data_IF_983078067111
#
_entry.id   IF_983078067111
#
_cell.length_a   1.000
_cell.length_b   1.000
_cell.length_c   1.000
_cell.angle_alpha   90.00
_cell.angle_beta   90.00
_cell.angle_gamma   90.00
#
_symmetry.space_group_name_H-M   'P 1'
#
loop_
_entity.id
_entity.type
_entity.pdbx_description
1 polymer ?
#
# COMPACT_ATOMS: atom_id res chain seq x y z
N UNK A 1 -13.05 18.45 28.61
CA UNK A 1 -13.12 17.40 27.66
C UNK A 1 -11.77 16.53 27.68
N UNK A 2 -11.64 15.05 27.69
CA UNK A 2 -10.89 13.96 27.61
C UNK A 2 -9.30 14.56 27.33
N UNK A 3 -8.30 14.49 28.21
CA UNK A 3 -7.15 14.44 27.37
C UNK A 3 -6.69 13.81 26.01
N UNK A 4 -6.88 12.45 26.01
CA UNK A 4 -6.73 12.14 24.77
C UNK A 4 -7.21 12.47 23.66
N UNK A 5 -8.75 12.75 23.80
CA UNK A 5 -9.34 13.63 22.78
C UNK A 5 -9.02 15.09 22.51
N UNK A 6 -8.39 15.69 23.48
CA UNK A 6 -7.48 17.40 23.09
C UNK A 6 -6.29 16.84 22.38
N UNK A 7 -5.69 15.70 22.75
CA UNK A 7 -4.33 15.26 22.20
C UNK A 7 -4.51 15.38 20.68
N UNK A 8 -5.16 14.27 20.38
CA UNK A 8 -5.69 13.83 18.57
C UNK A 8 -6.22 14.89 17.84
N UNK A 9 -6.84 15.79 18.50
CA UNK A 9 -7.61 17.27 18.02
C UNK A 9 -6.19 17.96 17.67
N UNK A 10 -5.36 18.54 18.66
CA UNK A 10 -4.02 18.99 18.66
C UNK A 10 -3.13 18.81 17.48
N UNK A 11 -3.11 17.02 17.41
CA UNK A 11 -2.41 16.70 16.73
C UNK A 11 -2.90 16.52 14.96
N UNK A 12 -4.44 16.58 14.90
CA UNK A 12 -5.09 16.82 13.71
C UNK A 12 -4.78 18.16 13.36
N UNK A 13 -5.00 19.01 13.94
CA UNK A 13 -5.24 20.70 12.98
C UNK A 13 -3.90 20.78 12.86
N UNK A 14 -2.70 20.46 13.86
CA UNK A 14 -1.36 20.62 13.63
C UNK A 14 -1.36 20.14 11.88
N UNK A 15 -1.29 19.17 11.83
CA UNK A 15 -1.28 18.33 10.21
C UNK A 15 -1.92 18.69 8.79
N UNK A 16 -3.18 19.19 9.42
CA UNK A 16 -4.06 19.61 8.37
C UNK A 16 -4.02 21.19 7.87
N UNK A 17 -3.43 21.20 6.41
CA UNK A 17 -3.48 22.47 5.98
C UNK A 17 -4.81 23.16 6.29
N UNK A 18 -4.30 24.84 5.96
CA UNK A 18 -5.54 26.12 6.73
C UNK A 18 -6.55 25.60 5.14
N UNK A 19 -6.24 25.50 4.03
CA UNK A 19 -7.08 25.41 3.03
C UNK A 19 -7.98 24.51 2.78
N UNK A 20 -7.75 23.32 4.09
CA UNK A 20 -8.32 21.57 3.97
C UNK A 20 -9.35 22.31 5.23
N UNK A 21 -9.00 22.51 6.52
CA UNK A 21 -9.32 22.81 8.11
C UNK A 21 -10.85 22.45 7.81
N UNK A 22 -11.44 23.95 7.10
CA UNK A 22 -12.97 24.14 7.11
C UNK A 22 -13.71 22.76 6.30
N UNK A 23 -13.11 21.90 5.23
CA UNK A 23 -13.53 20.73 4.36
C UNK A 23 -13.79 19.99 5.46
N UNK A 24 -12.63 19.45 5.78
CA UNK A 24 -12.36 18.09 6.92
C UNK A 24 -13.22 18.42 8.24
N UNK A 25 -13.73 19.33 8.41
CA UNK A 25 -14.37 19.63 10.04
C UNK A 25 -15.97 19.22 9.41
N UNK A 26 -15.89 20.26 8.18
CA UNK A 26 -17.74 20.02 7.62
C UNK A 26 -17.78 18.49 7.57
N UNK A 27 -16.99 17.48 6.63
CA UNK A 27 -17.23 16.01 6.89
C UNK A 27 -17.16 14.88 8.20
N UNK A 28 -16.35 15.55 8.89
CA UNK A 28 -16.61 15.33 10.22
C UNK A 28 -18.17 15.05 10.70
N UNK A 29 -18.84 16.17 10.92
CA UNK A 29 -20.34 16.35 11.31
C UNK A 29 -20.87 15.94 12.61
N UNK A 30 -20.08 16.38 13.11
CA UNK A 30 -20.16 16.86 14.77
C UNK A 30 -20.76 18.39 15.52
N UNK A 31 -20.00 19.07 14.41
CA UNK A 31 -20.35 20.49 14.87
C UNK A 31 -21.45 21.22 14.42
N UNK A 32 -22.36 22.02 14.27
CA UNK A 32 -23.52 22.67 13.41
C UNK A 32 -22.93 24.03 12.44
N UNK A 33 -23.28 24.08 11.22
CA UNK A 33 -22.80 24.82 10.44
C UNK A 33 -22.57 26.40 10.75
N UNK A 34 -23.78 26.98 11.41
CA UNK A 34 -23.48 27.49 12.32
C UNK A 34 -22.29 28.00 12.98
N UNK A 35 -21.76 26.87 13.68
CA UNK A 35 -20.44 26.58 14.67
C UNK A 35 -19.03 26.67 14.08
N UNK A 36 -19.49 26.26 12.50
CA UNK A 36 -18.44 26.29 11.46
C UNK A 36 -18.22 27.19 11.05
N UNK A 37 -19.10 27.99 11.04
CA UNK A 37 -19.08 29.67 10.33
C UNK A 37 -18.91 30.46 11.14
N UNK A 38 -19.07 30.53 12.68
CA UNK A 38 -18.43 31.33 13.46
C UNK A 38 -16.72 30.79 14.19
N UNK A 39 -16.17 29.67 12.90
CA UNK A 39 -14.30 29.39 12.93
C UNK A 39 -13.91 30.70 12.32
N UNK A 40 -13.24 31.37 12.78
CA UNK A 40 -12.53 32.07 12.11
C UNK A 40 -11.02 31.17 11.00
N UNK A 41 -11.03 30.75 9.88
CA UNK A 41 -10.04 30.04 9.53
C UNK A 41 -8.93 31.00 9.09
N UNK A 42 -9.06 32.38 9.00
CA UNK A 42 -7.78 33.32 8.89
C UNK A 42 -6.71 33.08 9.79
N UNK A 43 -6.87 32.73 11.08
CA UNK A 43 -6.36 32.90 12.84
C UNK A 43 -5.55 31.57 12.26
N UNK A 44 -4.59 31.82 13.73
CA UNK A 44 -3.64 31.04 13.47
C UNK A 44 -4.45 29.56 14.26
N UNK A 45 -3.95 28.40 14.08
CA UNK A 45 -4.32 27.13 14.16
C UNK A 45 -4.35 27.07 15.68
N UNK A 46 -3.53 27.75 16.60
CA UNK A 46 -3.71 27.33 18.20
C UNK A 46 -5.14 27.94 18.71
N UNK A 47 -5.56 29.25 17.80
CA UNK A 47 -7.08 29.62 18.48
C UNK A 47 -7.57 29.41 17.75
N UNK A 48 -8.01 28.38 16.35
CA UNK A 48 -8.62 27.84 16.24
C UNK A 48 -9.26 26.54 16.73
N UNK A 49 -7.53 25.69 17.18
CA UNK A 49 -8.04 24.91 18.73
C UNK A 49 -8.81 24.85 19.99
N UNK A 50 -8.45 26.25 20.37
CA UNK A 50 -9.13 27.03 21.58
C UNK A 50 -10.49 27.13 20.88
N UNK A 51 -11.07 27.83 19.85
CA UNK A 51 -12.31 28.04 19.89
C UNK A 51 -12.91 26.51 19.65
N UNK A 52 -11.94 25.17 18.89
CA UNK A 52 -12.86 24.00 18.70
C UNK A 52 -13.19 23.41 20.15
N UNK A 53 -12.44 23.28 21.00
CA UNK A 53 -12.39 23.25 21.71
C UNK A 53 -13.54 23.29 22.96
N UNK A 54 -13.32 25.14 22.76
CA UNK A 54 -14.60 25.04 23.54
C UNK A 54 -16.35 24.97 22.78
N UNK A 55 -16.30 24.83 21.35
CA UNK A 55 -17.50 24.18 20.40
C UNK A 55 -17.74 22.53 21.00
N UNK A 56 -16.83 21.87 20.95
CA UNK A 56 -16.43 20.53 21.01
C UNK A 56 -17.53 20.06 23.23
N UNK A 57 -16.78 21.16 23.50
CA UNK A 57 -17.51 20.93 25.09
C UNK A 57 -19.01 21.48 25.16
N UNK A 58 -19.06 22.54 24.31
CA UNK A 58 -20.66 22.74 24.30
C UNK A 58 -21.74 21.55 23.57
N UNK A 59 -21.12 20.85 22.84
CA UNK A 59 -21.98 19.89 22.09
C UNK A 59 -21.90 18.54 22.69
N UNK A 60 -20.50 18.38 23.71
CA UNK A 60 -20.18 17.37 24.67
C UNK A 60 -19.59 16.18 24.18
N UNK A 61 -18.76 16.25 23.44
CA UNK A 61 -18.20 15.11 22.52
C UNK A 61 -17.19 14.71 23.30
N UNK A 62 -17.45 13.54 22.88
CA UNK A 62 -16.41 12.57 23.52
C UNK A 62 -15.40 12.12 22.92
N UNK A 63 -14.48 11.61 23.42
CA UNK A 63 -13.27 10.64 22.77
C UNK A 63 -13.98 9.84 21.25
N UNK A 64 -14.92 8.96 21.36
CA UNK A 64 -15.17 8.27 20.52
C UNK A 64 -15.55 9.04 19.07
N UNK A 65 -16.16 10.95 19.24
CA UNK A 65 -16.54 11.57 18.47
C UNK A 65 -15.20 12.06 17.88
N UNK A 66 -14.40 12.38 18.64
CA UNK A 66 -12.93 12.67 17.80
C UNK A 66 -12.35 12.32 16.96
N UNK A 67 -12.31 10.51 17.77
CA UNK A 67 -11.52 9.65 16.59
C UNK A 67 -12.12 9.47 15.31
N UNK A 68 -13.51 10.09 15.08
CA UNK A 68 -14.28 10.50 14.09
C UNK A 68 -13.81 11.38 13.00
N UNK A 69 -13.31 12.29 14.00
CA UNK A 69 -12.50 13.49 12.74
C UNK A 69 -11.04 12.91 12.17
N UNK A 70 -9.98 12.26 13.47
CA UNK A 70 -9.32 11.30 12.79
C UNK A 70 -8.85 10.67 11.56
N UNK A 71 -10.35 9.95 11.44
CA UNK A 71 -10.59 9.06 10.75
C UNK A 71 -11.21 9.27 9.58
N UNK A 72 -11.65 10.30 9.35
CA UNK A 72 -11.79 11.62 8.44
C UNK A 72 -10.64 12.04 7.62
N UNK A 73 -9.73 12.70 8.44
CA UNK A 73 -8.05 13.35 8.31
C UNK A 73 -7.70 11.63 7.95
N UNK A 74 -7.17 10.55 8.09
CA UNK A 74 -6.79 9.97 7.13
C UNK A 74 -7.74 9.26 5.77
N UNK A 75 -8.80 9.24 6.10
CA UNK A 75 -9.34 9.08 4.40
C UNK A 75 -9.32 10.13 3.65
N UNK A 76 -8.98 11.21 4.18
CA UNK A 76 -8.78 12.53 3.11
C UNK A 76 -7.18 12.79 2.30
N UNK A 77 -6.03 12.03 3.09
CA UNK A 77 -4.86 11.94 3.14
C UNK A 77 -4.59 10.32 3.36
N UNK A 78 -4.36 9.79 2.59
CA UNK A 78 -4.14 8.47 3.00
C UNK A 78 -2.68 8.59 2.47
N UNK A 79 -1.98 8.98 1.78
CA UNK A 79 -1.32 9.20 1.25
C UNK A 79 0.45 9.31 2.55
N UNK A 80 -0.31 9.71 4.00
CA UNK A 80 0.71 10.10 4.75
C UNK A 80 1.33 9.05 5.75
N UNK A 81 1.44 7.55 5.08
CA UNK A 81 2.69 6.71 6.02
C UNK A 81 2.57 5.66 4.98
N UNK A 82 3.04 4.81 5.09
CA UNK A 82 3.41 3.28 4.63
C UNK A 82 2.59 2.34 4.66
N UNK A 83 1.82 2.29 3.92
CA UNK A 83 0.70 1.23 3.66
C UNK A 83 1.62 -0.31 3.34
N UNK A 84 0.97 -1.74 3.79
CA UNK A 84 1.51 -2.72 3.32
C UNK A 84 0.28 -3.73 3.64
N UNK A 85 0.67 -4.82 1.95
CA UNK A 85 -0.46 -5.33 1.57
C UNK A 85 -0.79 -6.68 1.98
N UNK A 86 -1.81 -6.98 2.34
CA UNK A 86 -2.03 -8.76 2.43
C UNK A 86 -2.96 -9.10 1.77
N UNK A 87 -2.72 -10.29 1.43
CA UNK A 87 -3.82 -11.51 0.63
C UNK A 87 -4.20 -12.16 1.82
N UNK A 88 -5.73 -12.41 2.15
CA UNK A 88 -6.43 -13.24 2.61
C UNK A 88 -6.21 -14.65 1.39
N UNK A 89 -6.15 -15.64 2.00
CA UNK A 89 -6.11 -16.98 1.29
C UNK A 89 -6.87 -18.57 1.51
N UNK A 90 -7.25 -18.83 1.01
CA UNK A 90 -8.20 -20.46 1.62
C UNK A 90 -9.48 -19.85 1.20
N UNK A 91 -10.10 -18.95 0.66
CA UNK A 91 -11.46 -18.60 0.78
C UNK A 91 -12.54 -19.84 1.02
N UNK A 92 -13.80 -19.65 2.38
CA UNK A 92 -14.37 -20.19 2.19
C UNK A 92 -15.85 -20.32 1.37
N UNK A 93 -16.57 -21.04 1.04
CA UNK A 93 -17.72 -21.13 -0.26
C UNK A 93 -18.73 -20.02 0.29
N UNK A 94 -18.96 -19.45 1.12
CA UNK A 94 -19.60 -18.50 1.89
C UNK A 94 -18.86 -16.70 2.08
N UNK A 95 -17.80 -16.80 1.97
CA UNK A 95 -16.75 -16.21 1.81
C UNK A 95 -17.02 -14.95 1.21
N UNK A 96 -17.62 -14.73 -0.21
CA UNK A 96 -18.12 -13.83 -1.42
C UNK A 96 -19.15 -13.25 -1.04
N UNK A 97 -19.82 -13.84 -0.27
CA UNK A 97 -21.70 -13.05 0.78
C UNK A 97 -21.64 -12.42 1.80
N UNK A 98 -20.29 -12.08 2.39
CA UNK A 98 -19.70 -11.79 3.36
C UNK A 98 -20.37 -9.57 3.38
N UNK A 99 -21.12 -9.76 3.97
CA UNK A 99 -22.12 -8.33 3.76
C UNK A 99 -21.23 -7.23 5.26
N UNK A 100 -21.34 -6.08 4.51
CA UNK A 100 -20.74 -5.33 5.71
C UNK A 100 -20.76 -5.23 7.51
N UNK A 101 -22.43 -5.72 7.43
CA UNK A 101 -22.46 -5.66 8.30
C UNK A 101 -22.17 -7.01 9.61
N UNK A 102 -22.34 -8.13 8.77
CA UNK A 102 -21.86 -9.60 9.55
C UNK A 102 -20.36 -8.87 9.55
N UNK A 103 -19.33 -9.03 8.53
CA UNK A 103 -18.00 -8.56 8.81
C UNK A 103 -17.74 -7.73 10.02
N UNK A 104 -18.66 -6.24 10.16
CA UNK A 104 -18.47 -5.73 11.35
C UNK A 104 -18.51 -6.40 12.35
N UNK A 105 -19.64 -6.46 12.59
CA UNK A 105 -20.10 -7.94 13.76
C UNK A 105 -19.24 -8.82 14.34
N UNK A 106 -19.08 -9.93 13.29
CA UNK A 106 -17.53 -10.91 13.60
C UNK A 106 -16.53 -10.34 13.80
N UNK A 107 -15.62 -8.97 13.23
CA UNK A 107 -14.80 -8.65 13.15
C UNK A 107 -14.30 -7.59 14.55
N UNK A 108 -15.81 -7.29 15.08
CA UNK A 108 -15.47 -6.75 16.56
C UNK A 108 -15.47 -8.01 17.82
N UNK A 109 -15.77 -8.57 17.61
CA UNK A 109 -16.38 -9.84 18.80
C UNK A 109 -14.90 -10.56 18.61
N UNK A 110 -14.49 -11.11 17.46
CA UNK A 110 -13.05 -11.65 17.76
C UNK A 110 -12.00 -11.32 18.31
N UNK A 111 -12.10 -9.94 17.88
CA UNK A 111 -11.25 -8.93 18.30
C UNK A 111 -10.87 -8.76 20.05
N UNK A 112 -12.62 -8.51 20.30
CA UNK A 112 -12.56 -7.90 21.83
C UNK A 112 -12.54 -9.35 22.21
N UNK A 113 -13.02 -10.73 22.12
CA UNK A 113 -12.43 -11.78 22.55
C UNK A 113 -10.90 -11.66 22.56
N UNK A 114 -10.33 -11.25 22.07
CA UNK A 114 -8.22 -11.50 21.48
C UNK A 114 -7.94 -10.79 22.41
N UNK A 115 -8.75 -9.35 22.51
CA UNK A 115 -7.88 -8.44 23.42
C UNK A 115 -9.31 -7.47 24.43
N UNK A 116 -8.87 -7.24 25.23
CA UNK A 116 -9.95 -7.08 26.55
C UNK A 116 -9.82 -5.42 26.30
N UNK A 117 -8.73 -4.60 26.16
CA UNK A 117 -8.86 -2.91 26.06
C UNK A 117 -8.09 -2.90 24.43
N UNK A 118 -9.40 -3.04 24.23
CA UNK A 118 -9.84 -2.52 22.01
C UNK A 118 -10.84 -1.67 21.71
N UNK A 119 -10.73 -0.64 21.06
CA UNK A 119 -11.51 0.27 20.50
C UNK A 119 -11.29 0.18 18.86
N UNK A 120 -12.62 -0.22 18.73
CA UNK A 120 -12.72 -0.47 16.69
C UNK A 120 -13.49 0.28 16.25
N UNK A 121 -13.14 1.27 14.74
CA UNK A 121 -14.32 1.86 14.49
C UNK A 121 -14.37 1.68 12.90
N UNK A 122 -15.38 1.51 12.18
CA UNK A 122 -15.99 1.22 10.91
C UNK A 122 -16.52 2.07 10.29
N UNK A 123 -15.89 2.18 8.81
CA UNK A 123 -16.97 3.28 8.06
C UNK A 123 -16.86 2.18 6.18
N UNK A 124 -17.65 2.31 5.58
CA UNK A 124 -17.92 1.64 4.85
C UNK A 124 -17.67 3.39 3.77
N UNK A 125 -17.18 3.34 2.21
CA UNK A 125 -17.11 4.20 1.30
C UNK A 125 -17.61 3.75 0.07
N UNK A 126 -18.36 4.62 -0.57
CA UNK A 126 -18.86 4.62 -2.13
C UNK A 126 -18.17 3.70 -2.73
N UNK A 127 -16.82 3.91 -2.83
CA UNK A 127 -16.46 3.18 -4.06
C UNK A 127 -16.15 1.42 -3.53
N UNK A 128 -16.72 1.12 -2.48
CA UNK A 128 -16.69 -0.42 -1.63
C UNK A 128 -15.50 -0.58 -0.47
N UNK A 129 -14.99 0.59 -0.08
CA UNK A 129 -13.58 0.61 0.35
C UNK A 129 -14.37 0.66 2.06
N UNK A 130 -14.21 -0.25 2.57
CA UNK A 130 -14.25 -0.74 4.15
C UNK A 130 -13.50 0.07 5.19
N UNK A 131 -12.71 1.01 5.87
CA UNK A 131 -11.97 1.98 6.44
C UNK A 131 -12.08 1.25 7.99
N UNK A 132 -11.07 0.74 8.54
CA UNK A 132 -11.23 0.09 9.63
C UNK A 132 -10.33 0.98 10.69
N UNK A 133 -10.17 1.48 11.83
CA UNK A 133 -9.40 2.20 12.60
C UNK A 133 -9.44 1.64 13.77
N UNK A 134 -8.39 0.71 14.36
CA UNK A 134 -8.13 0.07 15.65
C UNK A 134 -7.21 0.50 16.58
N UNK A 135 -7.66 0.97 17.75
CA UNK A 135 -6.88 1.53 18.83
C UNK A 135 -6.51 0.12 19.86
N UNK A 136 -5.33 -0.49 20.20
CA UNK A 136 -5.28 -1.69 20.95
C UNK A 136 -4.27 -0.53 22.66
N UNK A 137 -5.61 -1.28 23.60
CA UNK A 137 -4.81 -1.42 25.04
C UNK A 137 -3.82 -3.12 25.25
N UNK A 138 -3.55 -2.66 26.59
CA UNK A 138 -2.58 -4.02 27.12
C UNK A 138 -3.51 -4.29 28.04
N UNK A 139 -3.24 -5.77 29.06
CA UNK A 139 -4.63 -5.66 29.92
C UNK A 139 -4.17 -5.42 31.29
N UNK A 140 -3.70 -3.84 31.42
CA UNK A 140 -3.24 -2.99 32.17
C UNK A 140 -3.65 -2.00 31.75
N UNK A 141 -4.08 -1.05 30.16
CA UNK A 141 -4.38 0.38 29.86
C UNK A 141 -5.41 0.15 28.72
N UNK A 142 -5.96 1.39 28.79
CA UNK A 142 -6.47 1.99 27.75
C UNK A 142 -6.38 1.68 26.32
N UNK A 143 -7.00 1.66 25.40
CA UNK A 143 -6.20 1.82 24.72
C UNK A 143 -6.13 3.14 23.94
N UNK A 144 -4.51 2.84 23.48
CA UNK A 144 -3.61 3.95 22.81
C UNK A 144 -4.39 4.49 21.47
N UNK A 145 -5.11 5.50 22.05
CA UNK A 145 -5.84 6.35 20.76
C UNK A 145 -4.92 7.24 19.86
N UNK A 146 -3.47 7.75 20.36
CA UNK A 146 -2.89 8.06 19.99
C UNK A 146 -1.49 7.37 18.66
N UNK A 147 -1.77 5.44 18.99
CA UNK A 147 -1.00 5.16 17.77
C UNK A 147 -2.17 3.89 17.24
N UNK A 148 -3.04 4.56 16.68
CA UNK A 148 -3.98 3.81 16.21
C UNK A 148 -3.62 3.17 15.14
N UNK A 149 -4.16 1.63 14.62
CA UNK A 149 -4.14 1.08 13.21
C UNK A 149 -4.78 1.17 12.44
N UNK A 150 -5.14 1.58 10.92
CA UNK A 150 -5.45 1.38 9.95
C UNK A 150 -5.83 0.56 9.13
N UNK A 151 -6.71 -0.09 8.64
CA UNK A 151 -6.81 -1.03 7.70
C UNK A 151 -8.19 -0.85 6.44
N UNK A 152 -7.68 -1.04 5.36
CA UNK A 152 -8.80 -0.71 4.63
C UNK A 152 -8.70 -2.10 3.69
N UNK A 153 -9.93 -2.64 3.43
CA UNK A 153 -10.14 -3.99 2.48
C UNK A 153 -11.61 -3.73 1.89
N UNK A 154 -11.62 -4.07 0.75
CA UNK A 154 -12.49 -4.34 -0.26
C UNK A 154 -13.51 -5.76 0.17
N UNK A 155 -14.31 -5.98 0.43
CA UNK A 155 -15.19 -6.91 1.11
C UNK A 155 -15.23 -7.91 -0.22
N UNK A 156 -14.94 -7.80 -1.33
CA UNK A 156 -15.16 -8.48 -2.90
C UNK A 156 -13.82 -9.06 -3.00
N UNK A 157 -12.72 -8.88 -2.38
CA UNK A 157 -10.95 -8.66 -3.01
C UNK A 157 -10.53 -9.70 -1.67
N UNK A 158 -9.85 -10.24 -1.90
CA UNK A 158 -8.91 -11.11 -1.06
C UNK A 158 -8.12 -9.95 -0.25
N UNK A 159 -7.37 -8.52 -0.52
CA UNK A 159 -6.72 -7.91 -0.20
C UNK A 159 -7.26 -6.70 0.83
N UNK A 160 -6.15 -6.45 1.19
CA UNK A 160 -5.80 -5.84 2.84
C UNK A 160 -4.99 -4.73 3.01
N UNK A 161 -5.07 -3.73 3.11
CA UNK A 161 -4.00 -2.78 3.41
C UNK A 161 -3.92 -2.39 4.61
N UNK A 162 -2.54 -2.53 5.18
CA UNK A 162 -2.61 -1.90 6.96
C UNK A 162 -1.62 -0.58 6.80
N UNK A 163 -2.34 0.06 7.74
CA UNK A 163 -1.26 1.07 8.34
C UNK A 163 -0.86 1.39 9.49
N UNK A 164 -0.02 1.50 10.35
CA UNK A 164 0.50 1.93 11.78
C UNK A 164 0.42 0.34 12.79
N UNK A 165 0.77 -1.19 11.72
CA UNK A 165 0.39 -2.12 13.11
C UNK A 165 1.84 -2.79 13.54
N UNK A 166 1.77 -2.26 14.88
CA UNK A 166 2.68 -3.23 15.62
C UNK A 166 2.67 -4.17 15.65
N UNK A 167 3.99 -4.78 15.26
CA UNK A 167 4.40 -6.77 15.24
C UNK A 167 3.55 -7.69 16.74
N UNK A 168 3.18 -6.59 18.05
CA UNK A 168 2.94 -7.31 19.24
C UNK A 168 1.16 -7.33 19.09
N UNK A 169 0.29 -6.60 17.71
CA UNK A 169 -1.21 -6.45 17.72
C UNK A 169 -1.33 -7.31 16.46
N UNK A 170 -0.20 -7.83 15.36
CA UNK A 170 -0.36 -8.47 14.13
C UNK A 170 -1.14 -9.76 14.34
N UNK A 171 -0.93 -10.98 15.45
CA UNK A 171 -1.22 -11.91 15.44
C UNK A 171 -3.03 -11.69 15.23
N UNK A 172 -3.22 -10.45 16.42
CA UNK A 172 -4.65 -10.63 16.90
C UNK A 172 -5.64 -9.62 15.61
N UNK A 173 -5.03 -8.96 14.81
CA UNK A 173 -5.54 -8.55 14.08
C UNK A 173 -5.76 -9.38 12.54
N UNK A 174 -4.95 -10.00 12.18
CA UNK A 174 -4.69 -11.17 11.26
C UNK A 174 -6.00 -12.13 11.85
N UNK A 175 -5.69 -12.45 13.05
CA UNK A 175 -6.94 -13.73 13.03
C UNK A 175 -8.47 -12.85 12.65
N UNK A 176 -8.71 -11.80 13.60
CA UNK A 176 -10.25 -11.40 13.34
C UNK A 176 -10.20 -11.07 11.88
N UNK A 177 -9.16 -10.51 11.45
CA UNK A 177 -9.96 -10.24 9.15
C UNK A 177 -9.89 -12.04 8.68
N UNK A 178 -9.46 -12.55 9.24
CA UNK A 178 -9.26 -14.20 8.52
C UNK A 178 -10.80 -14.46 9.43
N UNK A 179 -11.26 -14.67 10.55
CA UNK A 179 -12.58 -15.08 10.48
C UNK A 179 -13.19 -14.65 10.60
N UNK A 180 -13.41 -13.30 10.33
CA UNK A 180 -14.56 -12.30 9.81
C UNK A 180 -14.90 -12.45 8.45
N UNK A 181 -13.88 -12.64 7.72
CA UNK A 181 -14.07 -12.71 6.26
C UNK A 181 -14.38 -13.98 5.76
N UNK A 182 -14.31 -15.18 6.83
CA UNK A 182 -14.98 -16.41 6.26
C UNK A 182 -13.27 -17.07 5.02
N UNK A 183 -12.01 -16.21 5.65
CA UNK A 183 -10.65 -17.20 5.21
C UNK A 183 -10.26 -18.22 6.33
N UNK A 184 -9.48 -19.19 5.89
CA UNK A 184 -8.11 -19.53 6.53
C UNK A 184 -7.17 -19.15 6.62
N UNK A 185 -6.34 -18.37 5.64
CA UNK A 185 -5.20 -17.78 5.87
C UNK A 185 -4.92 -16.50 5.31
N UNK A 186 -3.84 -15.88 5.79
CA UNK A 186 -3.61 -14.61 5.41
C UNK A 186 -2.13 -14.15 5.46
N UNK A 187 -1.70 -13.78 3.93
CA UNK A 187 -0.52 -14.00 3.80
C UNK A 187 0.23 -12.64 3.20
N UNK A 188 1.75 -12.32 3.69
CA UNK A 188 2.44 -10.69 3.11
C UNK A 188 2.09 -10.73 1.33
N UNK A 189 1.67 -10.10 1.35
CA UNK A 189 1.31 -9.53 -0.58
C UNK A 189 2.89 -9.36 -0.80
N UNK A 190 3.65 -8.64 0.12
CA UNK A 190 4.97 -8.27 -0.56
C UNK A 190 5.12 -7.14 -1.31
N UNK A 191 4.17 -6.54 -1.05
CA UNK A 191 3.60 -5.02 -1.87
C UNK A 191 3.61 -3.81 -0.29
N UNK A 192 4.55 -3.11 -0.84
CA UNK A 192 4.63 -1.91 0.32
C UNK A 192 4.62 -0.49 -0.17
N UNK A 193 3.87 0.56 0.34
CA UNK A 193 4.03 1.80 -0.89
C UNK A 193 3.52 3.23 0.20
N UNK A 194 3.58 4.61 -0.64
CA UNK A 194 2.97 5.43 0.75
C UNK A 194 1.27 5.66 -0.29
N UNK A 195 1.35 5.76 -1.50
CA UNK A 195 -0.17 5.67 -2.39
C UNK A 195 -0.73 4.77 -2.52
N UNK A 196 -1.72 4.39 -1.40
CA UNK A 196 -2.75 3.27 -1.03
C UNK A 196 -3.73 3.16 -2.16
N UNK A 197 -3.78 4.39 -2.98
CA UNK A 197 -4.45 3.93 -4.00
C UNK A 197 -3.53 3.05 -5.46
N UNK A 198 -2.55 3.62 -5.47
CA UNK A 198 -1.39 2.91 -6.40
C UNK A 198 -1.09 1.42 -5.50
N UNK A 199 -1.35 0.84 -4.94
CA UNK A 199 -0.70 -0.07 -4.22
C UNK A 199 -2.07 -1.37 -4.42
N UNK A 200 -3.12 -0.57 -4.50
CA UNK A 200 -4.61 -1.22 -4.92
C UNK A 200 -4.77 -1.22 -6.57
N UNK A 201 -4.13 -0.47 -7.22
CA UNK A 201 -4.51 -0.45 -8.64
C UNK A 201 -3.66 -1.58 -8.87
N UNK A 202 -2.04 -1.36 -8.52
CA UNK A 202 -1.26 -2.51 -8.80
C UNK A 202 -1.75 -3.87 -8.83
N UNK A 203 -2.18 -4.33 -7.23
CA UNK A 203 -2.62 -6.04 -7.07
C UNK A 203 -3.75 -6.18 -7.86
N UNK A 204 -4.78 -4.84 -8.01
CA UNK A 204 -5.83 -5.26 -8.89
C UNK A 204 -5.80 -5.24 -10.13
N UNK A 205 -4.70 -4.71 -10.59
CA UNK A 205 -4.57 -4.91 -12.38
C UNK A 205 -5.35 -3.60 -12.65
N UNK A 206 -5.95 -2.82 -11.36
CA UNK A 206 -6.97 -1.69 -12.24
C UNK A 206 -6.04 -0.71 -12.68
N UNK A 207 -5.43 -0.11 -13.73
CA UNK A 207 -4.46 0.24 -14.18
C UNK A 207 -3.89 0.07 -15.97
N UNK A 208 -4.27 1.16 -16.17
CA UNK A 208 -3.91 0.87 -18.35
C UNK A 208 -2.08 0.47 -18.11
N UNK A 209 -2.31 -0.85 -18.13
CA UNK A 209 -1.18 -1.76 -18.28
C UNK A 209 -1.67 -2.09 -19.61
N UNK A 210 -1.30 -1.16 -20.85
CA UNK A 210 -1.37 -1.44 -22.09
C UNK A 210 -0.11 -2.17 -22.96
N UNK A 211 0.15 -3.41 -22.65
CA UNK A 211 1.02 -4.43 -23.67
C UNK A 211 0.58 -3.65 -25.34
N UNK A 212 2.11 -3.28 -26.09
CA UNK A 212 2.27 -3.57 -27.49
C UNK A 212 1.57 -4.58 -27.73
N UNK A 213 -0.33 -4.95 -27.99
CA UNK A 213 -0.23 -6.14 -29.29
C UNK A 213 0.61 -5.80 -30.54
N UNK A 214 1.29 -6.61 -31.24
CA UNK A 214 1.57 -6.96 -32.28
C UNK A 214 1.88 -5.57 -33.87
N UNK A 215 0.37 -4.85 -34.06
CA UNK A 215 -0.40 -4.56 -34.96
C UNK A 215 -0.23 -2.93 -34.81
N UNK A 216 0.49 -2.29 -33.71
CA UNK A 216 1.05 -0.66 -33.53
C UNK A 216 2.09 -0.43 -34.63
N UNK A 217 1.22 -0.05 -35.70
CA UNK A 217 2.06 0.58 -36.92
C UNK A 217 1.93 1.93 -36.41
N UNK A 218 3.59 2.51 -35.87
CA UNK A 218 4.45 4.07 -36.09
C UNK A 218 3.06 4.89 -37.02
N UNK A 219 3.04 5.78 -35.63
CA UNK A 219 2.72 6.99 -36.48
C UNK A 219 3.60 8.05 -36.20
N UNK A 220 4.48 8.48 -37.29
CA UNK A 220 5.07 9.58 -37.20
C UNK A 220 5.51 10.80 -36.73
N UNK A 221 6.38 11.00 -35.86
CA UNK A 221 6.73 12.61 -35.05
C UNK A 221 7.42 12.95 -35.97
N UNK A 222 7.33 14.08 -36.59
CA UNK A 222 7.37 14.64 -37.58
C UNK A 222 8.51 15.88 -37.23
N UNK A 223 9.55 15.96 -37.33
CA UNK A 223 10.60 17.09 -37.37
C UNK A 223 11.66 17.31 -38.06
N UNK A 224 12.26 18.11 -38.63
CA UNK A 224 13.24 18.34 -39.73
C UNK A 224 14.69 17.73 -40.13
N UNK A 225 14.97 17.17 -40.69
CA UNK A 225 16.03 15.99 -40.33
C UNK A 225 17.85 17.03 -40.56
N UNK A 226 18.30 16.79 -39.88
CA UNK A 226 19.98 16.75 -40.24
C UNK A 226 20.84 15.66 -40.15
N UNK A 227 21.38 15.38 -41.49
CA UNK A 227 21.77 14.03 -42.18
C UNK A 227 20.94 12.88 -41.92
N UNK A 228 20.61 12.69 -43.65
CA UNK A 228 19.29 11.16 -43.59
C UNK A 228 19.90 10.29 -43.09
N UNK A 229 21.48 9.75 -42.88
CA UNK A 229 21.58 8.19 -42.66
C UNK A 229 21.84 8.35 -40.71
N UNK A 230 22.30 9.66 -39.94
CA UNK A 230 22.71 9.99 -38.58
C UNK A 230 21.15 9.73 -37.99
N UNK A 231 20.18 10.59 -38.55
CA UNK A 231 18.59 10.47 -37.65
C UNK A 231 18.01 9.58 -37.92
N UNK A 232 18.44 8.51 -38.92
CA UNK A 232 17.75 6.84 -39.37
C UNK A 232 18.18 5.90 -38.09
N UNK A 233 19.31 5.76 -37.59
CA UNK A 233 20.15 5.23 -36.90
C UNK A 233 19.66 4.93 -35.32
N UNK A 234 19.48 6.84 -35.03
CA UNK A 234 18.95 7.69 -34.12
C UNK A 234 17.75 6.93 -33.62
N UNK A 235 17.12 7.58 -34.60
CA UNK A 235 15.36 6.85 -34.50
C UNK A 235 15.35 5.26 -34.80
N UNK A 236 15.77 4.65 -34.65
CA UNK A 236 15.98 2.93 -35.07
C UNK A 236 16.37 3.00 -33.60
N UNK A 237 17.18 3.67 -32.69
CA UNK A 237 17.41 3.09 -31.66
C UNK A 237 16.77 3.55 -30.44
N UNK A 238 15.98 4.51 -31.03
CA UNK A 238 15.11 5.66 -29.72
C UNK A 238 13.69 4.95 -29.94
N UNK A 239 13.53 4.06 -31.28
CA UNK A 239 12.11 2.75 -31.68
C UNK A 239 12.28 2.01 -30.13
N UNK A 240 13.53 1.39 -30.66
CA UNK A 240 14.03 -0.18 -30.06
C UNK A 240 13.95 -0.01 -28.60
N UNK A 241 14.47 0.91 -27.99
CA UNK A 241 14.46 1.60 -26.42
C UNK A 241 12.97 1.75 -26.12
N UNK A 242 11.82 2.52 -27.14
CA UNK A 242 10.48 2.82 -26.26
C UNK A 242 9.77 1.56 -26.29
N UNK A 243 10.20 0.64 -27.59
CA UNK A 243 9.24 -0.76 -27.84
C UNK A 243 9.69 -1.62 -26.56
N UNK A 244 11.11 -1.66 -26.08
CA UNK A 244 11.31 -2.81 -24.87
C UNK A 244 10.73 -1.98 -23.48
N UNK A 245 10.65 -0.40 -23.36
CA UNK A 245 10.46 0.10 -22.45
C UNK A 245 8.36 -0.31 -21.94
N UNK A 246 7.70 -0.25 -22.96
CA UNK A 246 6.59 -0.75 -23.30
C UNK A 246 6.16 -2.18 -23.25
N UNK A 247 6.96 -2.99 -23.71
CA UNK A 247 7.12 -4.65 -23.40
C UNK A 247 6.92 -4.75 -22.01
N UNK A 248 8.32 -3.96 -21.02
CA UNK A 248 8.37 -4.34 -19.34
C UNK A 248 7.78 -4.07 -19.28
N UNK A 249 6.92 -2.66 -19.02
CA UNK A 249 6.55 -1.93 -18.05
C UNK A 249 4.45 -1.16 -18.30
N UNK A 250 4.52 -1.32 -20.32
CA UNK A 250 3.11 -1.02 -20.10
C UNK A 250 3.54 0.96 -20.63
N UNK A 251 2.56 0.95 -22.02
CA UNK A 251 2.31 2.30 -22.70
C UNK A 251 1.77 3.22 -21.53
N UNK A 252 0.99 2.48 -20.47
CA UNK A 252 -0.33 3.65 -20.29
C UNK A 252 0.91 4.80 -18.66
N UNK A 253 -0.45 5.14 -17.56
CA UNK A 253 -0.06 5.52 -16.60
C UNK A 253 0.60 4.26 -15.52
N UNK A 254 1.87 4.68 -15.01
CA UNK A 254 2.12 3.61 -13.85
C UNK A 254 1.67 3.93 -12.63
N UNK A 255 1.50 3.20 -11.78
CA UNK A 255 1.10 3.28 -10.66
C UNK A 255 2.05 3.67 -9.79
N UNK A 256 1.62 5.28 -9.06
CA UNK A 256 3.24 5.43 -8.13
C UNK A 256 3.80 4.57 -7.04
N UNK A 257 4.86 3.99 -6.91
CA UNK A 257 5.25 3.29 -6.43
C UNK A 257 6.89 3.95 -5.91
N UNK A 258 7.19 4.06 -4.75
CA UNK A 258 8.50 4.66 -4.30
C UNK A 258 9.81 3.62 -4.37
N UNK A 259 9.70 2.69 -3.96
CA UNK A 259 10.78 1.69 -3.91
C UNK A 259 10.46 0.32 -4.38
N UNK A 260 11.42 -0.41 -5.00
CA UNK A 260 11.32 -1.94 -4.51
C UNK A 260 13.09 -1.87 -3.64
N UNK A 261 12.91 -3.74 -3.01
CA UNK A 261 13.40 -4.38 -2.64
C UNK A 261 13.86 -5.54 -2.79
N UNK A 262 15.11 -6.39 -3.32
CA UNK A 262 15.73 -7.55 -3.51
C UNK A 262 16.69 -7.49 -2.60
N UNK A 263 16.40 -8.99 -2.04
CA UNK A 263 17.30 -9.73 -1.03
C UNK A 263 17.70 -10.66 -1.82
N UNK A 264 19.15 -10.71 -1.86
CA UNK A 264 19.74 -11.74 -2.63
C UNK A 264 20.37 -12.78 -1.49
N UNK A 265 20.34 -14.23 -2.05
CA UNK A 265 20.71 -15.03 -1.02
C UNK A 265 21.10 -16.15 -1.98
N UNK A 266 22.48 -16.06 -2.28
CA UNK A 266 23.27 -16.91 -3.19
C UNK A 266 24.33 -17.28 -2.94
N UNK A 267 24.99 -18.73 -3.93
CA UNK A 267 26.44 -18.41 -3.66
C UNK A 267 27.03 -18.42 -4.96
N UNK A 268 28.27 -17.82 -4.49
CA UNK A 268 29.30 -16.44 -5.17
C UNK A 268 29.75 -17.40 -6.55
N UNK A 269 29.33 -17.50 -7.66
CA UNK A 269 29.54 -18.22 -8.70
C UNK A 269 30.62 -17.16 -9.36
N UNK A 270 31.85 -16.42 -9.23
CA UNK A 270 33.05 -16.10 -9.71
C UNK A 270 34.18 -17.23 -10.65
N UNK A 271 34.41 -16.18 -11.27
CA UNK A 271 35.63 -17.55 -12.45
C UNK A 271 37.10 -17.25 -12.11
N UNK A 272 37.33 -16.38 -10.69
CA UNK A 272 38.50 -16.12 -10.06
C UNK A 272 38.53 -17.49 -9.41
N UNK A 273 40.23 -18.23 -10.00
CA UNK A 273 40.38 -19.17 -9.12
C UNK A 273 40.59 -19.32 -7.47
N UNK A 274 40.33 -20.03 -6.70
CA UNK A 274 40.69 -19.99 -5.49
C UNK A 274 40.78 -18.61 -4.32
N UNK A 275 39.63 -18.57 -3.94
CA UNK A 275 38.99 -18.25 -2.62
C UNK A 275 37.88 -18.44 -2.03
N UNK A 276 36.38 -17.67 -3.03
CA UNK A 276 35.36 -17.68 -2.64
C UNK A 276 33.98 -18.61 -3.41
N UNK A 277 34.61 -19.12 -4.59
CA UNK A 277 33.51 -20.49 -5.05
C UNK A 277 33.65 -21.70 -4.20
N UNK A 278 34.55 -21.54 -3.41
CA UNK A 278 34.37 -23.35 -2.52
C UNK A 278 33.75 -23.46 -1.19
N UNK A 279 33.37 -21.60 -0.82
CA UNK A 279 32.61 -21.77 0.45
C UNK A 279 31.24 -22.25 0.60
N UNK A 280 30.25 -23.01 0.93
CA UNK A 280 28.90 -23.20 1.13
C UNK A 280 28.51 -22.12 2.07
N UNK A 281 29.01 -21.17 1.96
CA UNK A 281 28.44 -19.42 2.64
C UNK A 281 27.37 -19.08 1.62
N UNK A 282 26.20 -19.02 1.56
CA UNK A 282 25.61 -18.12 1.12
C UNK A 282 25.51 -16.37 0.73
N UNK A 283 26.27 -16.07 0.06
CA UNK A 283 26.73 -14.29 0.32
C UNK A 283 25.35 -13.75 0.03
N UNK A 284 25.04 -12.74 0.96
CA UNK A 284 23.90 -12.21 0.88
C UNK A 284 24.05 -10.31 1.13
N UNK A 285 23.03 -10.00 0.10
CA UNK A 285 23.02 -9.12 -0.45
C UNK A 285 21.42 -8.17 -1.04
N UNK A 286 21.57 -6.72 -0.24
CA UNK A 286 20.16 -6.09 -0.35
C UNK A 286 19.89 -5.24 -1.54
N UNK A 287 19.75 -5.13 -2.50
CA UNK A 287 19.80 -4.25 -3.34
C UNK A 287 18.11 -3.23 -3.84
N UNK A 288 18.33 -2.07 -3.09
CA UNK A 288 16.99 -0.99 -2.94
C UNK A 288 16.97 0.03 -3.75
N UNK A 289 16.20 0.36 -4.71
CA UNK A 289 15.76 0.94 -5.28
C UNK A 289 15.24 2.11 -4.94
N UNK A 290 14.98 3.52 -5.23
CA UNK A 290 14.02 4.70 -4.72
C UNK A 290 13.82 5.59 -5.51
N UNK A 291 12.84 6.15 -5.57
CA UNK A 291 12.66 7.28 -6.65
C UNK A 291 10.85 7.61 -5.61
N UNK A 292 10.89 8.95 -6.29
CA UNK A 292 9.46 9.58 -6.85
C UNK A 292 8.36 8.71 -7.10
N UNK A 293 8.91 8.05 -8.32
CA UNK A 293 7.62 7.29 -8.75
C UNK A 293 8.53 6.59 -9.54
N UNK A 294 9.05 5.21 -9.57
CA UNK A 294 10.07 3.61 -9.34
C UNK A 294 9.90 3.58 -11.18
N UNK A 295 8.60 2.86 -10.85
CA UNK A 295 8.34 2.60 -12.59
C UNK A 295 8.16 3.44 -13.55
N UNK A 296 8.06 4.99 -13.47
CA UNK A 296 8.23 5.68 -14.24
C UNK A 296 10.12 6.00 -14.57
N UNK A 297 10.61 6.21 -13.26
CA UNK A 297 11.94 6.19 -13.55
C UNK A 297 12.69 5.19 -14.38
N UNK A 298 12.13 3.81 -13.97
CA UNK A 298 12.61 2.87 -14.72
C UNK A 298 12.15 2.64 -16.01
N UNK A 299 11.01 2.88 -16.18
CA UNK A 299 10.62 3.16 -18.07
C UNK A 299 11.36 3.97 -18.68
N UNK A 300 11.52 5.50 -17.89
CA UNK A 300 12.33 6.47 -18.46
C UNK A 300 13.56 5.65 -18.85
N UNK A 301 14.49 5.51 -18.20
CA UNK A 301 16.12 4.63 -18.17
C UNK A 301 15.76 3.99 -18.91
N UNK A 302 14.99 2.93 -19.68
CA UNK A 302 15.04 2.13 -20.69
C UNK A 302 14.52 3.02 -21.68
N UNK A 303 13.48 3.88 -21.86
CA UNK A 303 13.61 4.70 -22.90
C UNK A 303 14.48 5.46 -23.53
N UNK A 304 15.19 5.70 -22.71
CA UNK A 304 16.88 6.63 -23.40
C UNK A 304 17.85 6.02 -23.01
N UNK A 305 17.74 4.69 -23.11
CA UNK A 305 19.10 3.83 -23.65
C UNK A 305 19.97 3.98 -22.33
N UNK A 306 19.66 4.30 -21.54
CA UNK A 306 20.10 4.12 -19.88
C UNK A 306 20.44 3.30 -19.30
N UNK A 307 19.97 1.99 -19.94
CA UNK A 307 19.97 0.72 -19.26
C UNK A 307 19.98 -0.41 -20.55
N UNK A 308 21.08 -1.21 -20.81
CA UNK A 308 21.19 -2.05 -21.92
C UNK A 308 19.91 -2.82 -21.53
N UNK A 309 19.62 -3.75 -22.38
CA UNK A 309 18.14 -4.62 -23.22
C UNK A 309 18.84 -6.27 -23.48
N UNK A 310 17.91 -7.07 -22.75
CA UNK A 310 16.85 -6.68 -22.29
C UNK A 310 16.26 -6.38 -20.59
N UNK A 311 15.77 -5.40 -20.83
CA UNK A 311 14.76 -5.30 -19.40
C UNK A 311 14.84 -6.53 -18.22
N UNK A 312 15.69 -6.79 -17.24
CA UNK A 312 15.66 -7.77 -16.32
C UNK A 312 14.15 -8.36 -16.10
N UNK A 313 13.59 -9.53 -16.09
CA UNK A 313 12.55 -9.56 -15.15
C UNK A 313 12.47 -9.80 -13.92
N UNK A 314 13.51 -9.20 -13.15
CA UNK A 314 13.23 -8.31 -11.82
C UNK A 314 12.45 -7.29 -11.98
N UNK A 315 13.06 -6.37 -12.85
CA UNK A 315 11.80 -5.12 -12.75
C UNK A 315 10.58 -5.26 -13.44
N UNK A 316 10.73 -5.75 -14.45
CA UNK A 316 9.08 -6.37 -14.94
C UNK A 316 7.93 -6.98 -14.10
N UNK A 317 8.84 -7.47 -13.42
CA UNK A 317 7.93 -8.57 -12.52
C UNK A 317 7.13 -7.57 -11.56
N UNK A 318 7.02 -6.35 -11.09
CA UNK A 318 6.89 -5.47 -10.12
C UNK A 318 5.84 -5.00 -10.38
N UNK A 319 5.23 -4.93 -12.04
CA UNK A 319 4.03 -4.97 -11.99
C UNK A 319 3.30 -6.02 -12.89
N UNK A 320 3.94 -7.47 -12.91
CA UNK A 320 3.35 -8.43 -13.50
C UNK A 320 2.97 -8.76 -12.06
N UNK A 321 3.59 -9.32 -10.86
CA UNK A 321 3.21 -9.70 -9.95
C UNK A 321 2.45 -8.98 -8.96
N UNK A 322 2.69 -7.42 -8.99
CA UNK A 322 2.15 -6.53 -8.02
C UNK A 322 2.50 -6.35 -6.65
N UNK A 323 4.15 -6.47 -6.67
CA UNK A 323 5.27 -6.81 -5.57
C UNK A 323 6.30 -5.58 -5.27
N UNK A 324 6.70 -5.49 -4.74
CA UNK A 324 7.97 -4.66 -4.19
C UNK A 324 8.83 -5.22 -3.91
N UNK A 325 8.84 -6.07 -3.00
CA UNK A 325 9.75 -7.08 -2.04
C UNK A 325 10.09 -8.22 -2.66
N UNK A 326 11.65 -8.79 -2.80
CA UNK A 326 11.47 -9.93 -3.54
C UNK A 326 12.79 -10.70 -2.44
N UNK A 327 12.62 -12.09 -3.05
CA UNK A 327 13.47 -13.34 -2.25
C UNK A 327 14.05 -13.43 -3.02
N UNK A 328 15.19 -13.63 -3.54
CA UNK A 328 16.07 -13.84 -4.81
C UNK A 328 16.74 -15.39 -4.04
N UNK A 329 16.47 -16.22 -4.15
CA UNK A 329 17.61 -17.78 -3.76
C UNK A 329 17.82 -18.84 -4.67
N UNK A 330 18.80 -19.22 -4.92
CA UNK A 330 19.11 -20.35 -6.03
C UNK A 330 18.31 -21.41 -5.87
N UNK A 331 17.77 -21.48 -6.74
CA UNK A 331 17.34 -23.28 -7.15
C UNK A 331 18.10 -23.78 -6.77
N UNK A 332 17.80 -24.84 -5.60
CA UNK A 332 18.13 -26.35 -5.33
C UNK A 332 17.82 -27.28 -6.56
N UNK A 333 18.67 -27.73 -7.46
CA UNK A 333 17.83 -29.07 -8.58
C UNK A 333 17.10 -29.97 -7.15
N UNK A 334 16.43 -30.19 -7.63
CA UNK A 334 15.39 -31.28 -6.99
C UNK A 334 16.05 -32.28 -7.44
N UNK A 335 16.87 -32.98 -6.09
CA UNK A 335 17.17 -34.37 -6.10
C UNK A 335 15.58 -35.31 -6.87
N UNK A 336 16.38 -35.92 -7.87
CA UNK A 336 15.23 -37.39 -8.48
C UNK A 336 14.56 -38.11 -7.16
N UNK A 337 13.71 -37.91 -6.94
CA UNK A 337 12.79 -38.05 -6.21
C UNK A 337 12.53 -39.63 -6.69
N UNK A 338 13.64 -41.19 -6.49
CA UNK A 338 13.07 -42.49 -7.10
C UNK A 338 12.10 -42.53 -6.25
N UNK A 339 10.76 -43.17 -6.77
CA UNK A 339 9.57 -43.86 -5.91
C UNK A 339 10.28 -45.40 -6.18
N UNK A 340 10.39 -46.34 -5.09
CA UNK A 340 10.53 -47.27 -5.08
C UNK A 340 9.53 -47.81 -5.78
N UNK A 341 8.85 -48.61 -6.53
CA UNK A 341 8.50 -49.52 -7.02
C UNK A 341 7.78 -50.73 -6.28
N UNK A 342 6.40 -50.14 -5.84
CA UNK A 342 5.53 -51.30 -4.89
C UNK A 342 4.88 -52.08 -6.17
N UNK A 343 5.35 -53.23 -7.02
CA UNK A 343 4.85 -54.29 -7.50
C UNK A 343 3.73 -55.41 -6.25
N UNK A 344 2.67 -55.54 -6.74
CA UNK A 344 1.88 -56.99 -5.77
C UNK A 344 1.77 -57.26 -4.22
#
# INVERSE_FOLDING_TARGET
MDEQALAILQRILRKLPSKKTQRTLRTWGCLSAEQLEDLDFTQPKWLILENLVSKCEENRLRLKDVTKLEMVYHMENPNQGTWHALKLAEAEDEAASVDFTQFKEMFVSHLEDAVQHVSVRMKKQDDGAVWIRTAFGDNLTRPNHLKPTYAVHYLQTPYVFILNLSAKHKPFLYQALVLSTRHSAINEAHLSGRSLTALRDLLMKQYQQVFPNQDRTLKERNAPPSHPNIDKEHVNIAERSHQMACEAFGDGALPKLESAVYKLKTRYRGSSEHTLADRDELFRGVVKFSSTNLLESLRHCVSNSMAEGPVTPLFSSITQQGRNYFVITEKVPEATSQTPACTT
#
